data_IF_075206520685
#
_entry.id   IF_075206520685
#
_cell.length_a   1.000
_cell.length_b   1.000
_cell.length_c   1.000
_cell.angle_alpha   90.00
_cell.angle_beta   90.00
_cell.angle_gamma   90.00
#
_symmetry.space_group_name_H-M   'P 1'
#
loop_
_entity.id
_entity.type
_entity.pdbx_description
1 polymer ?
#
# COMPACT_ATOMS: atom_id res chain seq x y z
N UNK A 1 33.76 3.87 -26.08
CA UNK A 1 33.11 4.06 -25.12
C UNK A 1 32.09 5.52 -25.74
N UNK A 2 31.49 5.16 -26.62
CA UNK A 2 30.65 6.00 -26.70
C UNK A 2 29.38 5.56 -27.91
N UNK A 3 29.17 4.06 -27.72
CA UNK A 3 28.30 3.31 -29.16
C UNK A 3 26.85 2.78 -28.53
N UNK A 4 26.25 2.94 -26.74
CA UNK A 4 25.47 2.56 -25.95
C UNK A 4 24.10 3.35 -25.97
N UNK A 5 24.32 4.28 -25.83
CA UNK A 5 23.07 5.61 -25.33
C UNK A 5 22.22 5.99 -26.57
N UNK A 6 22.80 5.07 -27.96
CA UNK A 6 21.58 5.45 -29.20
C UNK A 6 20.93 4.79 -29.39
N UNK A 7 20.71 3.27 -28.78
CA UNK A 7 20.02 2.12 -29.46
C UNK A 7 18.94 1.65 -28.33
N UNK A 8 18.85 2.47 -26.78
CA UNK A 8 18.33 2.82 -25.81
C UNK A 8 16.15 3.28 -26.10
N UNK A 9 16.19 3.93 -27.02
CA UNK A 9 14.69 4.73 -27.56
C UNK A 9 13.97 4.10 -28.49
N UNK A 10 15.06 2.88 -28.71
CA UNK A 10 13.88 2.42 -29.90
C UNK A 10 13.35 1.25 -29.32
N UNK A 11 13.42 0.72 -28.21
CA UNK A 11 13.58 -0.31 -27.68
C UNK A 11 11.59 0.31 -26.59
N UNK A 12 10.81 -0.34 -26.89
CA UNK A 12 10.06 0.55 -25.57
C UNK A 12 9.84 -0.60 -24.45
N UNK A 13 11.02 -0.05 -23.87
CA UNK A 13 11.06 -1.27 -22.46
C UNK A 13 10.35 -0.52 -21.52
N UNK A 14 8.75 -1.92 -21.41
CA UNK A 14 8.34 -2.15 -20.24
C UNK A 14 9.46 -2.41 -19.66
N UNK A 15 9.85 -1.34 -18.51
CA UNK A 15 10.98 -1.84 -17.74
C UNK A 15 9.83 -2.77 -17.00
N UNK A 16 10.32 -3.87 -16.50
CA UNK A 16 10.11 -4.89 -15.41
C UNK A 16 10.58 -4.20 -14.27
N UNK A 17 10.10 -3.23 -14.05
CA UNK A 17 10.18 -3.55 -12.47
C UNK A 17 9.94 -4.55 -11.60
N UNK A 18 10.98 -4.94 -10.84
CA UNK A 18 10.87 -6.07 -10.43
C UNK A 18 9.86 -6.26 -9.12
N UNK A 19 8.62 -6.72 -9.15
CA UNK A 19 7.51 -7.07 -8.33
C UNK A 19 7.90 -6.50 -7.02
N UNK A 20 9.11 -7.32 -6.86
CA UNK A 20 9.47 -7.15 -5.41
C UNK A 20 9.53 -5.84 -4.65
N UNK A 21 9.87 -5.32 -5.67
CA UNK A 21 10.72 -3.32 -5.24
C UNK A 21 9.42 -3.30 -4.86
N UNK A 22 8.29 -2.78 -6.03
CA UNK A 22 6.74 -2.68 -5.84
C UNK A 22 6.30 -2.95 -4.52
N UNK A 23 6.37 -4.54 -4.49
CA UNK A 23 5.61 -5.33 -3.31
C UNK A 23 6.15 -5.24 -1.70
N UNK A 24 7.45 -5.10 -1.94
CA UNK A 24 8.34 -3.99 -0.42
C UNK A 24 7.50 -2.98 -0.11
N UNK A 25 7.65 -1.79 -1.86
CA UNK A 25 7.38 -0.29 -0.80
C UNK A 25 5.42 -0.30 -0.78
N UNK A 26 4.53 -1.42 -1.44
CA UNK A 26 3.14 -1.61 -1.19
C UNK A 26 2.85 -2.03 0.52
N UNK A 27 3.98 -3.06 0.73
CA UNK A 27 3.80 -3.75 1.98
C UNK A 27 4.35 -2.58 3.48
N UNK A 28 5.08 -2.04 2.88
CA UNK A 28 5.53 -1.21 3.83
C UNK A 28 4.35 0.39 4.12
N UNK A 29 3.80 1.03 3.04
CA UNK A 29 2.51 1.81 2.76
C UNK A 29 1.53 0.97 3.44
N UNK A 30 1.34 0.01 3.29
CA UNK A 30 -0.40 -0.75 3.88
C UNK A 30 0.01 -0.61 5.51
N UNK A 31 1.19 -1.30 5.79
CA UNK A 31 1.33 -1.68 7.51
C UNK A 31 1.55 -0.20 8.02
N UNK A 32 2.01 1.00 7.32
CA UNK A 32 1.87 2.60 7.62
C UNK A 32 0.67 3.32 8.03
N UNK A 33 -0.02 2.82 7.19
CA UNK A 33 -1.60 3.33 7.31
C UNK A 33 -1.99 1.99 8.35
N UNK A 34 -2.41 1.06 8.15
CA UNK A 34 -2.79 0.07 9.50
C UNK A 34 -2.47 0.58 10.88
N UNK A 35 -1.27 0.71 10.82
CA UNK A 35 -0.38 0.69 12.39
C UNK A 35 -0.87 1.96 12.72
N UNK A 36 -1.30 3.00 12.30
CA UNK A 36 -1.79 4.21 12.48
C UNK A 36 -3.49 4.51 12.45
N UNK A 37 -4.20 3.15 12.78
CA UNK A 37 -5.54 3.19 13.27
C UNK A 37 -5.61 2.24 14.05
N UNK A 38 -4.32 2.09 15.01
CA UNK A 38 -4.77 1.30 16.32
C UNK A 38 -4.77 2.13 17.63
N UNK A 39 -4.88 3.76 17.40
CA UNK A 39 -5.47 4.39 17.68
C UNK A 39 -6.78 4.86 17.71
N UNK A 40 -7.43 4.19 16.77
CA UNK A 40 -8.63 4.84 16.29
C UNK A 40 -10.06 3.75 16.38
N UNK A 41 -9.26 2.50 17.08
CA UNK A 41 -10.01 1.32 17.58
C UNK A 41 -12.07 1.54 17.78
N UNK A 42 -11.91 2.84 18.56
CA UNK A 42 -13.30 3.08 18.74
C UNK A 42 -13.88 3.68 17.68
N UNK A 43 -13.68 4.76 16.71
CA UNK A 43 -13.99 5.47 15.69
C UNK A 43 -15.05 4.91 14.56
N UNK A 44 -15.79 5.66 13.97
CA UNK A 44 -16.68 5.12 13.19
C UNK A 44 -16.04 4.77 11.73
N UNK A 45 -16.86 3.87 11.11
CA UNK A 45 -16.34 3.69 9.47
C UNK A 45 -15.77 4.81 8.50
N UNK A 46 -16.87 5.75 8.70
CA UNK A 46 -16.24 6.96 8.33
C UNK A 46 -15.17 7.72 8.64
N UNK A 47 -14.55 7.68 10.15
CA UNK A 47 -13.64 8.33 10.23
C UNK A 47 -11.91 7.37 10.14
N UNK A 48 -12.06 5.98 10.32
CA UNK A 48 -11.39 5.18 9.97
C UNK A 48 -10.81 5.82 8.04
N UNK A 49 -12.12 5.45 7.38
CA UNK A 49 -12.22 6.17 6.40
C UNK A 49 -11.09 7.35 5.66
N UNK A 50 -11.55 8.35 6.74
CA UNK A 50 -10.59 9.74 6.54
C UNK A 50 -9.25 10.21 6.72
N UNK A 51 -9.33 9.00 7.92
CA UNK A 51 -7.49 8.66 8.27
C UNK A 51 -6.98 8.00 6.99
N UNK A 52 -7.75 6.36 6.37
CA UNK A 52 -6.89 6.71 5.17
C UNK A 52 -6.62 7.19 4.09
N UNK A 53 -7.54 8.05 4.05
CA UNK A 53 -7.64 9.52 3.05
C UNK A 53 -6.49 10.39 3.50
N UNK A 54 -6.46 10.60 4.96
CA UNK A 54 -5.31 11.47 5.19
C UNK A 54 -4.28 11.29 5.05
N UNK A 55 -3.60 9.29 5.48
CA UNK A 55 -2.38 9.57 5.29
C UNK A 55 -1.99 8.85 3.96
N UNK A 56 -3.13 9.05 2.86
CA UNK A 56 -2.62 9.02 1.35
C UNK A 56 -2.73 9.94 0.44
N UNK A 57 -3.42 11.51 1.38
CA UNK A 57 -3.09 12.55 0.60
C UNK A 57 -1.04 12.84 0.69
N UNK A 58 -0.92 12.65 1.79
CA UNK A 58 0.33 12.65 2.45
C UNK A 58 1.92 12.40 1.50
N UNK A 59 1.00 11.53 0.47
CA UNK A 59 2.11 10.64 -0.36
C UNK A 59 1.96 10.49 -2.02
N UNK A 60 2.48 11.50 -2.68
CA UNK A 60 1.59 11.90 -4.32
C UNK A 60 2.14 10.69 -5.07
N UNK A 61 2.51 9.60 -4.80
CA UNK A 61 2.98 8.24 -5.65
C UNK A 61 1.87 6.85 -5.57
N UNK A 62 1.12 7.30 -4.73
CA UNK A 62 0.66 5.78 -4.20
C UNK A 62 -1.00 5.65 -4.25
N UNK A 63 -1.68 6.28 -5.66
CA UNK A 63 -3.10 6.50 -5.33
C UNK A 63 -4.08 5.11 -5.44
N UNK A 64 -3.21 4.23 -5.74
CA UNK A 64 -3.88 2.80 -6.25
C UNK A 64 -3.81 2.09 -4.94
N UNK A 65 -2.68 2.04 -4.08
CA UNK A 65 -2.48 1.90 -2.73
C UNK A 65 -3.66 2.18 -1.89
N UNK A 66 -4.10 3.21 -1.73
CA UNK A 66 -5.27 4.56 -1.42
C UNK A 66 -6.77 3.54 -1.54
N UNK A 67 -6.65 4.06 -2.92
CA UNK A 67 -7.74 3.41 -3.42
C UNK A 67 -8.66 1.92 -3.05
N UNK A 68 -7.16 1.24 -3.25
CA UNK A 68 -7.40 -0.18 -2.96
C UNK A 68 -8.03 -0.69 -1.02
N UNK A 69 -7.34 0.65 -0.01
CA UNK A 69 -7.53 0.40 1.37
C UNK A 69 -9.04 0.60 1.44
N UNK A 70 -9.26 1.79 0.75
CA UNK A 70 -10.71 2.40 1.47
C UNK A 70 -11.72 1.33 0.61
N UNK A 71 -11.50 0.55 -0.33
CA UNK A 71 -11.99 -0.47 -0.90
C UNK A 71 -12.02 -1.41 0.09
N UNK A 72 -10.76 -1.95 0.72
CA UNK A 72 -10.82 -2.72 1.40
C UNK A 72 -11.16 -2.58 2.85
N UNK A 73 -11.81 -0.96 3.59
CA UNK A 73 -12.45 -0.58 4.74
C UNK A 73 -12.64 -1.21 5.05
N UNK A 74 -13.89 -2.17 5.13
CA UNK A 74 -14.94 -3.10 6.15
C UNK A 74 -13.63 -3.99 6.54
N UNK A 75 -12.78 -4.57 5.57
CA UNK A 75 -12.02 -5.70 6.49
C UNK A 75 -10.31 -4.89 7.02
N UNK A 76 -10.51 -4.05 7.13
CA UNK A 76 -9.30 -3.32 7.61
C UNK A 76 -10.53 -2.93 9.05
N UNK A 77 -11.57 -2.62 9.04
CA UNK A 77 -11.96 -2.55 10.52
C UNK A 77 -11.79 -4.08 11.36
N UNK A 78 -12.57 -5.00 10.38
CA UNK A 78 -12.48 -6.27 10.76
C UNK A 78 -11.42 -6.52 11.95
N UNK A 79 -10.27 -6.56 10.80
CA UNK A 79 -8.69 -6.72 11.61
C UNK A 79 -8.48 -5.77 12.68
N UNK A 80 -8.97 -4.24 12.85
CA UNK A 80 -8.74 -3.86 13.84
C UNK A 80 -9.66 -4.13 15.41
N UNK A 81 -10.62 -4.71 15.22
CA UNK A 81 -11.47 -5.01 16.03
C UNK A 81 -11.60 -6.26 16.54
N UNK A 82 -10.48 -7.21 15.50
CA UNK A 82 -9.89 -8.62 16.29
C UNK A 82 -8.42 -8.56 16.51
N UNK A 83 -7.86 -6.65 16.32
CA UNK A 83 -6.49 -7.08 16.95
C UNK A 83 -5.19 -7.37 15.85
N UNK A 84 -5.55 -7.98 14.55
CA UNK A 84 -4.75 -8.19 13.53
C UNK A 84 -3.63 -7.14 13.53
N UNK A 85 -2.85 -8.19 13.81
CA UNK A 85 -1.54 -7.01 13.40
C UNK A 85 -0.71 -6.54 12.16
N UNK A 86 -0.59 -5.47 11.91
CA UNK A 86 -0.47 -4.91 10.67
C UNK A 86 0.13 -5.33 9.83
N UNK A 87 1.36 -5.74 9.76
CA UNK A 87 1.50 -6.95 9.02
C UNK A 87 0.89 -8.06 8.45
N UNK A 88 0.24 -8.73 9.51
CA UNK A 88 -0.76 -9.96 8.87
C UNK A 88 -1.66 -9.54 8.29
N UNK A 89 -2.40 -8.32 8.77
CA UNK A 89 -3.34 -7.11 8.21
C UNK A 89 -2.96 -7.34 6.51
N UNK A 90 -2.06 -6.72 6.30
CA UNK A 90 -1.29 -6.71 5.08
C UNK A 90 -0.82 -7.84 4.16
N UNK A 91 -0.67 -8.62 5.04
CA UNK A 91 -0.63 -10.60 4.06
C UNK A 91 -1.43 -10.56 3.90
N UNK A 92 -2.69 -10.57 4.58
CA UNK A 92 -4.27 -10.64 4.21
C UNK A 92 -4.64 -10.08 2.99
N UNK A 93 -4.10 -9.01 2.72
CA UNK A 93 -4.63 -8.06 1.67
C UNK A 93 -4.00 -8.19 0.44
N UNK A 94 -2.90 -9.03 0.93
CA UNK A 94 -1.74 -9.53 -0.38
C UNK A 94 -1.04 -8.29 -0.73
N UNK A 95 -0.43 -7.50 0.27
CA UNK A 95 0.22 -6.03 -0.02
C UNK A 95 1.20 -6.14 0.67
N UNK A 96 1.54 -7.37 1.37
CA UNK A 96 2.94 -7.92 1.73
C UNK A 96 3.08 -9.47 1.13
N UNK A 97 4.20 -9.94 1.10
CA UNK A 97 4.48 -11.45 0.70
C UNK A 97 4.08 -12.15 2.11
N UNK A 98 4.03 -13.21 2.01
CA UNK A 98 4.16 -14.64 2.88
C UNK A 98 5.69 -14.84 3.37
N UNK A 99 5.68 -14.33 4.43
CA UNK A 99 6.81 -15.06 5.31
C UNK A 99 6.74 -16.25 5.67
#
# INVERSE_FOLDING_TARGET
>A
MRAFIIFCLLFGAAIAVPLEITTGKYCLLCRQIINGLEEFTKMSKETIEEIILYRCQQRENNSLVCKFLVEALDKIIEFIENNVKPREACVRLRMCPKQ
#
